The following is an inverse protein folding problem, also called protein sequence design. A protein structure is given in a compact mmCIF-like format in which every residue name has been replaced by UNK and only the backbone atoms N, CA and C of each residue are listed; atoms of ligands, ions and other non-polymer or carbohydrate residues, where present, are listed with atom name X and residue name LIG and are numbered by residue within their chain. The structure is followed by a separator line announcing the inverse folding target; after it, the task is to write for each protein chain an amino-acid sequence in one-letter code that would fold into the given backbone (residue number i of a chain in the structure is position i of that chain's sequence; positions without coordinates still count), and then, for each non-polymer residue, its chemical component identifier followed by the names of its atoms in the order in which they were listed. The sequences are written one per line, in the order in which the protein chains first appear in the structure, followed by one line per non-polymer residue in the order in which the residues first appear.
data_IF_004247149688
#
_entry.id   IF_004247149688
#
_cell.length_a   1.000
_cell.length_b   1.000
_cell.length_c   1.000
_cell.angle_alpha   90.00
_cell.angle_beta   90.00
_cell.angle_gamma   90.00
#
_symmetry.space_group_name_H-M   'P 1'
#
loop_
_entity.id
_entity.type
_entity.pdbx_description
1 polymer ?
#
# COMPACT_ATOMS: atom_id res chain seq x y z
N UNK A 1 31.17 -29.96 -38.11
CA UNK A 1 29.68 -29.21 -38.19
C UNK A 1 28.29 -29.32 -36.52
N UNK A 2 28.48 -28.57 -36.26
CA UNK A 2 27.72 -29.04 -35.11
C UNK A 2 25.89 -27.86 -35.48
N UNK A 3 25.02 -28.03 -35.68
CA UNK A 3 23.94 -27.71 -35.79
C UNK A 3 23.28 -26.66 -34.93
N UNK A 4 23.31 -25.09 -35.13
CA UNK A 4 22.34 -24.32 -34.65
C UNK A 4 20.78 -24.61 -34.60
N UNK A 5 20.70 -24.87 -33.34
CA UNK A 5 19.18 -25.48 -33.34
C UNK A 5 18.31 -24.17 -33.65
N UNK A 6 17.45 -24.41 -34.39
CA UNK A 6 16.74 -22.98 -34.74
C UNK A 6 15.69 -22.34 -33.42
N UNK A 7 15.87 -20.89 -33.22
CA UNK A 7 14.39 -20.13 -32.41
C UNK A 7 13.69 -20.80 -32.39
N UNK A 8 12.89 -21.45 -31.00
CA UNK A 8 11.52 -21.71 -30.83
C UNK A 8 10.89 -20.48 -30.99
N UNK A 9 9.81 -20.78 -31.56
CA UNK A 9 8.53 -19.72 -32.03
C UNK A 9 7.78 -18.78 -30.74
N UNK A 10 7.76 -19.28 -29.60
CA UNK A 10 7.24 -19.33 -28.28
C UNK A 10 7.86 -19.19 -27.07
N UNK A 11 8.18 -17.89 -26.67
CA UNK A 11 8.43 -16.76 -25.59
C UNK A 11 8.42 -17.83 -24.36
N UNK A 12 9.16 -18.95 -23.65
CA UNK A 12 8.80 -18.50 -22.33
C UNK A 12 8.77 -17.67 -21.46
N UNK A 13 8.11 -16.90 -21.38
CA UNK A 13 8.04 -15.51 -20.36
C UNK A 13 7.93 -15.77 -19.32
N UNK A 14 6.87 -17.05 -18.78
CA UNK A 14 5.90 -17.48 -17.74
C UNK A 14 6.80 -18.93 -16.44
N UNK A 15 6.81 -18.90 -15.55
CA UNK A 15 7.39 -19.69 -14.57
C UNK A 15 5.59 -20.06 -13.49
N UNK A 16 5.66 -20.88 -12.71
CA UNK A 16 4.69 -21.15 -11.96
C UNK A 16 4.73 -20.17 -10.27
N UNK A 17 3.90 -19.36 -9.82
CA UNK A 17 4.36 -18.65 -9.25
C UNK A 17 4.17 -19.50 -7.87
N UNK A 18 5.38 -19.08 -6.86
CA UNK A 18 5.84 -19.23 -5.59
C UNK A 18 4.05 -19.09 -4.44
N UNK A 19 3.45 -19.93 -4.31
CA UNK A 19 2.22 -19.79 -3.39
C UNK A 19 2.42 -19.43 -2.25
N UNK A 20 2.16 -17.87 -2.16
CA UNK A 20 2.11 -17.15 -0.81
C UNK A 20 1.89 -17.92 0.39
N UNK A 21 2.28 -17.98 1.26
CA UNK A 21 2.40 -18.87 2.62
C UNK A 21 1.50 -18.10 4.17
N UNK A 22 1.29 -17.04 3.75
CA UNK A 22 1.68 -15.89 4.62
C UNK A 22 -0.17 -15.28 4.58
N UNK A 23 -0.94 -15.32 5.56
CA UNK A 23 -2.13 -14.49 5.38
C UNK A 23 -2.10 -13.16 6.57
N UNK A 24 -2.22 -12.37 5.53
CA UNK A 24 -2.40 -10.64 5.51
C UNK A 24 -3.84 -10.19 5.48
N UNK A 25 -4.13 -9.73 7.19
CA UNK A 25 -5.66 -9.55 7.50
C UNK A 25 -6.15 -8.79 6.45
N UNK A 26 -7.28 -8.52 6.20
CA UNK A 26 -7.80 -7.44 5.21
C UNK A 26 -9.10 -6.50 6.67
N UNK A 27 -8.48 -4.91 6.38
CA UNK A 27 -8.99 -4.65 7.04
C UNK A 27 -9.87 -3.31 6.83
N UNK A 28 -10.37 -2.69 7.47
CA UNK A 28 -11.00 -1.51 6.90
C UNK A 28 -10.17 0.12 7.34
N UNK A 29 -10.41 1.25 6.32
CA UNK A 29 -10.08 2.83 6.60
C UNK A 29 -9.52 2.89 8.07
N UNK A 30 -11.13 2.62 8.81
CA UNK A 30 -10.97 2.85 10.03
C UNK A 30 -10.39 2.23 10.65
N UNK A 31 -9.94 1.03 10.78
CA UNK A 31 -9.34 0.12 11.43
C UNK A 31 -7.80 0.53 11.24
N UNK A 32 -7.51 0.71 9.83
CA UNK A 32 -6.10 1.23 9.34
C UNK A 32 -5.23 2.38 10.34
N UNK A 33 -6.84 3.71 10.68
CA UNK A 33 -6.33 5.00 11.14
C UNK A 33 -5.83 4.87 12.68
N UNK A 34 -6.57 3.33 13.72
CA UNK A 34 -6.11 3.16 14.49
C UNK A 34 -4.53 2.32 14.74
N UNK A 35 -4.15 2.13 13.95
CA UNK A 35 -2.96 1.25 13.70
C UNK A 35 -1.51 1.75 14.75
N UNK A 36 -1.39 3.34 15.04
CA UNK A 36 -0.20 3.73 15.79
C UNK A 36 -0.62 3.60 16.61
N UNK A 37 -1.79 3.30 17.37
CA UNK A 37 -2.15 3.92 18.85
C UNK A 37 -3.01 1.79 19.85
N UNK A 38 -2.42 0.78 18.67
CA UNK A 38 -2.86 -0.50 19.04
C UNK A 38 -1.61 -1.58 19.53
N UNK A 39 -1.22 -2.11 20.62
CA UNK A 39 -0.43 -3.36 20.77
C UNK A 39 -0.53 -4.50 20.32
N UNK A 40 -1.74 -4.88 20.08
CA UNK A 40 -2.02 -5.78 19.42
C UNK A 40 -3.33 -5.18 18.44
N UNK A 41 -3.13 -5.06 17.28
CA UNK A 41 -3.90 -4.35 16.24
C UNK A 41 -4.70 -5.03 15.55
N UNK A 42 -5.26 -6.35 15.61
CA UNK A 42 -6.11 -6.91 15.67
C UNK A 42 -6.22 -8.14 16.40
N UNK A 43 -7.89 -8.56 17.01
CA UNK A 43 -8.02 -9.89 17.88
C UNK A 43 -8.57 -10.86 15.93
N UNK A 44 -8.79 -12.26 16.27
CA UNK A 44 -8.50 -12.91 15.34
C UNK A 44 -10.50 -12.76 15.01
N UNK A 45 -11.24 -12.27 16.19
CA UNK A 45 -12.47 -11.67 16.38
C UNK A 45 -12.91 -10.30 15.04
N UNK A 46 -11.89 -9.86 15.12
CA UNK A 46 -12.33 -8.58 14.40
C UNK A 46 -11.73 -8.46 12.85
N UNK A 47 -11.11 -9.36 12.33
CA UNK A 47 -10.66 -10.13 10.84
C UNK A 47 -11.41 -10.75 10.45
N UNK A 48 -12.50 -10.74 9.57
CA UNK A 48 -13.36 -11.64 8.51
C UNK A 48 -12.96 -12.13 7.29
N UNK A 49 -11.27 -11.73 6.62
CA UNK A 49 -10.93 -11.91 5.50
C UNK A 49 -9.24 -11.93 5.54
N UNK A 50 -8.57 -12.63 4.61
CA UNK A 50 -7.88 -12.20 4.59
C UNK A 50 -6.81 -12.52 2.97
N UNK A 51 -5.73 -11.93 2.90
CA UNK A 51 -4.94 -12.27 1.48
C UNK A 51 -4.16 -12.92 1.71
N UNK A 52 -3.16 -14.18 1.04
CA UNK A 52 -2.38 -14.73 0.66
C UNK A 52 -1.27 -14.30 0.22
N UNK A 53 -0.19 -13.98 0.72
CA UNK A 53 1.35 -13.11 -0.08
C UNK A 53 2.38 -14.21 0.43
N UNK A 54 3.54 -13.83 -0.70
CA UNK A 54 4.60 -14.65 -0.51
C UNK A 54 5.80 -14.09 -0.06
N UNK A 55 5.55 -12.36 0.13
CA UNK A 55 6.25 -11.63 0.53
C UNK A 55 7.03 -11.99 2.13
N UNK A 56 7.78 -11.98 1.84
CA UNK A 56 8.40 -11.93 3.84
C UNK A 56 8.36 -10.11 4.33
N UNK A 57 7.12 -10.59 5.11
CA UNK A 57 6.34 -8.92 6.02
C UNK A 57 6.05 -9.01 7.37
N UNK A 58 6.34 -7.97 7.95
CA UNK A 58 5.69 -8.22 9.62
C UNK A 58 4.94 -8.26 9.42
N UNK A 59 4.49 -8.67 11.22
CA UNK A 59 3.03 -9.19 11.72
C UNK A 59 2.02 -8.31 12.24
N UNK A 60 2.61 -6.91 11.49
CA UNK A 60 1.91 -5.74 11.29
C UNK A 60 0.78 -5.56 9.96
N UNK A 61 1.99 -5.95 9.43
CA UNK A 61 0.94 -5.96 7.55
C UNK A 61 -0.39 -6.24 7.40
N UNK A 62 -1.09 -5.45 6.88
CA UNK A 62 -2.62 -5.47 6.29
C UNK A 62 -3.02 -5.13 4.90
N UNK A 63 -3.60 -5.49 4.78
CA UNK A 63 -4.19 -5.47 3.34
C UNK A 63 -5.73 -4.26 3.55
N UNK A 64 -6.10 -3.24 2.37
CA UNK A 64 -7.27 -2.64 2.22
C UNK A 64 -7.85 -3.26 0.63
N UNK A 65 -8.70 -2.68 0.48
CA UNK A 65 -9.63 -2.63 -0.51
C UNK A 65 -9.64 -1.53 -1.09
N UNK A 66 -9.31 -1.13 -2.31
CA UNK A 66 -8.80 0.53 -2.34
C UNK A 66 -10.26 0.87 -2.73
N UNK A 67 -10.63 2.37 -2.08
CA UNK A 67 -12.06 2.75 -2.32
C UNK A 67 -11.73 4.38 -3.39
N UNK A 68 -13.03 4.57 -3.94
CA UNK A 68 -12.90 6.24 -4.23
C UNK A 68 -12.19 6.03 -5.61
N UNK A 69 -11.78 7.60 -6.12
CA UNK A 69 -11.22 8.04 -7.42
C UNK A 69 -10.13 8.69 -7.21
N UNK A 70 -9.57 9.13 -5.70
CA UNK A 70 -8.28 9.73 -5.78
C UNK A 70 -7.07 9.37 -6.44
N UNK A 71 -6.88 8.07 -6.50
CA UNK A 71 -5.74 7.11 -6.72
C UNK A 71 -6.32 7.06 -8.08
N UNK A 72 -6.73 7.02 -8.95
CA UNK A 72 -7.21 6.71 -10.27
C UNK A 72 -5.99 7.55 -11.11
N UNK A 73 -5.53 6.81 -11.97
CA UNK A 73 -6.16 5.31 -13.00
C UNK A 73 -5.30 4.34 -12.36
N UNK A 74 -4.19 4.44 -11.73
CA UNK A 74 -3.40 3.36 -11.29
C UNK A 74 -3.80 2.57 -10.05
N UNK A 75 -4.14 3.49 -9.14
CA UNK A 75 -5.62 2.23 -8.17
C UNK A 75 -7.03 2.81 -8.71
N UNK A 76 -7.59 1.52 -8.19
CA UNK A 76 -8.87 1.44 -8.93
C UNK A 76 -9.58 1.13 -7.86
N UNK A 77 -10.98 1.25 -7.69
CA UNK A 77 -12.26 1.04 -6.69
C UNK A 77 -12.00 -0.45 -7.01
N UNK A 78 -12.33 -1.38 -5.74
CA UNK A 78 -12.27 -2.69 -5.63
C UNK A 78 -10.87 -3.18 -5.64
N UNK A 79 -9.64 -2.83 -6.37
CA UNK A 79 -8.29 -3.06 -6.27
C UNK A 79 -7.88 -3.80 -4.70
N UNK A 80 -7.30 -4.32 -4.68
CA UNK A 80 -6.53 -4.61 -3.59
C UNK A 80 -5.11 -4.32 -3.08
N UNK A 81 -4.89 -4.20 -1.95
CA UNK A 81 -3.45 -3.39 -1.95
C UNK A 81 -2.88 -3.81 -0.10
N UNK A 82 -1.76 -4.46 -0.39
CA UNK A 82 -0.79 -4.67 0.87
C UNK A 82 -0.13 -3.76 1.56
N UNK A 83 -0.17 -3.16 2.69
CA UNK A 83 0.63 -1.87 3.13
C UNK A 83 2.15 -2.91 4.56
N UNK A 84 2.84 -2.19 4.30
CA UNK A 84 3.85 -2.69 5.33
C UNK A 84 4.11 -1.51 6.15
N UNK A 85 4.49 -1.32 7.87
CA UNK A 85 4.44 -0.25 8.40
C UNK A 85 5.76 -0.45 9.09
N UNK A 86 6.62 -1.39 8.89
CA UNK A 86 8.21 -2.07 9.19
C UNK A 86 8.92 -1.05 8.19
N UNK A 87 8.45 -0.60 7.53
CA UNK A 87 9.26 0.05 6.56
C UNK A 87 8.67 1.62 6.12
N UNK A 88 9.99 1.94 6.12
CA UNK A 88 10.08 3.52 6.14
C UNK A 88 9.44 4.55 4.53
N UNK A 89 8.62 5.12 4.25
CA UNK A 89 8.90 5.84 3.33
C UNK A 89 9.86 6.54 2.82
N UNK A 90 9.66 6.23 1.05
CA UNK A 90 10.23 6.86 0.13
C UNK A 90 9.97 7.82 -0.36
N UNK A 91 10.79 8.99 -1.04
CA UNK A 91 10.39 10.18 -2.22
C UNK A 91 9.14 9.08 -3.52
N UNK A 92 7.98 9.50 -3.21
CA UNK A 92 7.39 9.01 -4.49
C UNK A 92 6.72 7.72 -3.94
N UNK A 93 6.23 7.04 -2.86
CA UNK A 93 6.16 5.75 -2.46
C UNK A 93 4.68 5.64 -2.24
N UNK A 94 3.81 5.02 -2.35
CA UNK A 94 2.17 5.20 -2.01
C UNK A 94 1.86 4.95 -0.61
N UNK A 95 1.57 5.23 0.45
CA UNK A 95 1.34 5.36 1.73
C UNK A 95 0.21 4.96 2.14
N UNK A 96 -0.26 4.45 3.21
CA UNK A 96 -1.51 4.93 4.15
C UNK A 96 -1.16 5.61 5.29
N UNK A 97 -2.01 6.84 5.70
CA UNK A 97 -1.37 7.63 6.61
C UNK A 97 -2.64 8.42 6.86
N UNK A 98 -2.97 8.75 8.42
CA UNK A 98 -3.95 9.17 9.08
C UNK A 98 -3.80 10.72 9.64
N UNK A 99 -5.02 11.46 9.70
CA UNK A 99 -4.89 12.69 10.46
C UNK A 99 -4.83 12.44 11.55
N UNK A 100 -5.36 13.64 12.69
CA UNK A 100 -5.16 13.57 13.82
C UNK A 100 -5.97 12.79 14.82
N UNK A 101 -7.09 12.24 14.14
CA UNK A 101 -7.65 11.01 14.55
C UNK A 101 -7.44 9.65 14.06
N UNK A 102 -8.74 9.30 13.48
CA UNK A 102 -8.66 7.80 13.25
C UNK A 102 -8.63 7.56 11.36
N UNK A 103 -8.54 8.95 10.21
CA UNK A 103 -9.12 8.80 9.60
C UNK A 103 -8.16 8.41 8.86
N UNK A 104 -8.41 7.56 8.27
CA UNK A 104 -6.90 6.93 6.96
C UNK A 104 -7.24 7.08 5.80
N UNK A 105 -6.39 7.90 4.88
CA UNK A 105 -6.52 8.14 3.64
C UNK A 105 -4.92 7.67 2.39
N UNK A 106 -5.34 7.03 1.29
CA UNK A 106 -3.74 6.08 0.61
C UNK A 106 -3.82 7.18 -0.27
N UNK A 107 -2.40 7.90 -0.80
CA UNK A 107 -1.84 8.77 -1.11
C UNK A 107 -0.44 8.97 -1.51
N UNK A 108 0.02 9.33 -2.80
CA UNK A 108 1.50 9.58 -2.86
C UNK A 108 2.32 10.62 -1.33
N UNK A 109 3.85 9.68 -1.40
CA UNK A 109 4.24 10.41 -0.40
C UNK A 109 5.20 11.25 -1.26
N UNK A 110 5.37 12.74 -0.67
CA UNK A 110 6.63 13.44 -1.38
C UNK A 110 7.18 14.38 -0.32
N UNK A 111 8.33 14.29 -0.11
CA UNK A 111 9.12 15.15 1.00
C UNK A 111 9.14 16.53 0.20
N UNK A 112 9.34 17.56 1.04
CA UNK A 112 9.40 18.64 0.75
C UNK A 112 10.82 19.49 1.45
N UNK A 113 11.02 19.34 2.92
CA UNK A 113 11.55 19.79 3.50
C UNK A 113 11.62 19.46 4.80
N UNK A 114 12.70 20.31 5.19
CA UNK A 114 12.57 19.97 6.93
C UNK A 114 12.05 21.80 7.40
N UNK A 115 11.12 21.66 8.20
CA UNK A 115 10.70 22.87 8.94
C UNK A 115 12.07 23.58 9.85
N UNK A 116 11.65 24.64 10.15
CA UNK A 116 12.68 25.44 11.14
C UNK A 116 12.39 24.55 12.96
N UNK A 117 11.88 23.49 12.79
CA UNK A 117 11.73 22.99 14.50
C UNK A 117 12.43 21.70 14.45
N UNK A 118 13.29 21.11 12.79
CA UNK A 118 13.95 20.17 12.69
C UNK A 118 12.79 19.07 12.10
N UNK A 119 11.58 19.29 11.84
CA UNK A 119 10.37 18.52 11.79
C UNK A 119 10.40 18.18 10.21
N UNK A 120 10.21 16.76 9.47
CA UNK A 120 10.10 16.39 8.01
C UNK A 120 8.38 17.19 7.61
N UNK A 121 8.69 18.06 6.28
CA UNK A 121 7.61 18.48 6.08
C UNK A 121 7.68 17.48 4.62
N UNK A 122 6.03 16.68 4.41
CA UNK A 122 5.89 15.84 3.86
C UNK A 122 4.43 16.07 3.01
N UNK A 123 4.27 15.89 2.00
CA UNK A 123 2.82 16.10 0.98
C UNK A 123 2.54 14.58 0.72
N UNK A 124 1.24 14.07 0.89
CA UNK A 124 0.24 13.36 0.29
C UNK A 124 -0.44 13.75 -1.14
N UNK A 125 -0.03 13.47 -1.62
CA UNK A 125 -0.82 13.70 -2.50
C UNK A 125 -1.79 12.79 -3.80
N UNK A 126 -3.13 13.22 -4.43
CA UNK A 126 -3.42 11.97 -4.94
C UNK A 126 -3.02 11.74 -6.47
N UNK A 127 -2.96 10.42 -6.48
CA UNK A 127 -2.89 10.77 -8.46
C UNK A 127 -4.11 11.35 -9.24
N UNK A 128 -4.88 11.29 -8.75
CA UNK A 128 -6.00 12.27 -9.56
C UNK A 128 -6.15 13.45 -9.32
N UNK A 129 -5.39 14.07 -9.93
CA UNK A 129 -5.83 15.96 -9.87
C UNK A 129 -7.03 16.66 -9.68
N UNK A 130 -7.92 15.93 -9.52
CA UNK A 130 -9.58 16.41 -9.37
C UNK A 130 -9.30 16.70 -7.55
N UNK A 131 -8.59 15.84 -6.84
CA UNK A 131 -8.71 15.76 -5.54
C UNK A 131 -7.51 16.51 -4.94
N UNK A 132 -7.38 16.92 -3.71
CA UNK A 132 -6.53 18.07 -3.17
C UNK A 132 -5.69 17.19 -2.35
N UNK A 133 -4.53 18.04 -2.67
CA UNK A 133 -3.05 17.17 -1.99
C UNK A 133 -3.28 17.62 -0.27
N UNK A 134 -2.81 16.95 0.33
CA UNK A 134 -2.62 17.28 1.70
C UNK A 134 -1.25 17.45 2.40
N UNK A 135 -1.09 18.65 3.15
CA UNK A 135 0.08 19.11 3.82
C UNK A 135 0.93 18.70 5.17
N UNK A 136 1.60 17.90 5.81
CA UNK A 136 1.82 17.85 7.28
C UNK A 136 2.48 19.16 7.90
N UNK A 137 2.39 20.30 7.18
CA UNK A 137 2.37 21.66 7.63
C UNK A 137 1.37 22.09 8.28
N UNK A 138 0.14 21.82 7.50
CA UNK A 138 -1.05 22.73 7.77
C UNK A 138 -1.85 21.77 8.24
N UNK A 139 -1.68 20.27 8.41
CA UNK A 139 -2.51 18.96 8.87
C UNK A 139 -1.63 18.01 9.60
N UNK A 140 -2.31 18.01 10.76
CA UNK A 140 -1.16 16.34 11.50
C UNK A 140 -2.00 15.42 10.52
N UNK A 141 -0.93 15.11 10.13
CA UNK A 141 -0.36 13.70 9.17
C UNK A 141 0.87 13.05 9.95
N UNK A 142 -0.02 11.63 9.71
CA UNK A 142 0.82 10.63 10.49
C UNK A 142 0.71 9.29 9.03
N UNK A 143 2.14 9.12 8.52
CA UNK A 143 2.46 8.22 7.56
C UNK A 143 2.30 6.78 8.67
N UNK A 144 1.07 5.99 8.30
CA UNK A 144 1.06 4.65 8.57
C UNK A 144 1.54 3.32 8.35
N UNK A 145 1.47 3.19 6.87
CA UNK A 145 2.37 2.12 6.11
C UNK A 145 2.88 2.30 4.91
N UNK A 146 3.87 1.67 3.89
CA UNK A 146 4.21 2.18 2.89
C UNK A 146 3.20 0.78 1.99
N UNK A 147 2.88 0.52 1.08
CA UNK A 147 2.16 0.07 -0.17
C UNK A 147 3.30 -0.70 -0.81
N UNK A 148 3.47 -2.06 -0.45
CA UNK A 148 4.29 -3.39 -0.60
C UNK A 148 3.66 -4.28 -2.34
N UNK A 149 2.41 -4.56 -2.18
CA UNK A 149 1.84 -5.22 -3.10
C UNK A 149 0.40 -4.58 -3.83
N UNK A 150 0.27 -4.39 -4.85
CA UNK A 150 -0.99 -4.27 -5.41
C UNK A 150 -1.47 -5.65 -6.26
N UNK A 151 -2.99 -5.62 -6.28
CA UNK A 151 -3.87 -6.61 -7.09
C UNK A 151 -4.71 -5.93 -7.55
N UNK A 152 -4.92 -5.92 -9.00
CA UNK A 152 -5.96 -5.76 -10.24
C UNK A 152 -6.77 -6.56 -10.26
N UNK A 153 -7.87 -7.22 -9.93
CA UNK A 153 -8.65 -8.62 -10.56
C UNK A 153 -9.27 -7.30 -11.84
N UNK A 154 -9.01 -8.66 -12.93
CA UNK A 154 -9.25 -8.06 -14.46
C UNK A 154 -10.26 -9.03 -14.45
N UNK A 155 -12.03 -8.76 -14.02
CA UNK A 155 -13.06 -9.70 -14.29
C UNK A 155 -13.53 -9.72 -15.85
N UNK A 156 -14.01 -10.96 -15.96
CA UNK A 156 -14.28 -11.01 -17.28
C UNK A 156 -15.69 -11.54 -17.83
#
# INVERSE_FOLDING_TARGET
MFGLGAPSPFDRNVVPAEIGRRKIPVISYVQAGRMTEMRTPFSPSDVFEYLMTDLDLSDRAFALEIRGKSMEPEFREGDHAIFEPAVPARPGDYVVAKNGGDEATFKKYRPRGISATGQEIFELSPLNDDFPTLRSDTQQLTVIAVLVEHRRYIRR
#
